data_IF_849843454006
#
_entry.id   IF_849843454006
#
_cell.length_a   1.000
_cell.length_b   1.000
_cell.length_c   1.000
_cell.angle_alpha   90.00
_cell.angle_beta   90.00
_cell.angle_gamma   90.00
#
_symmetry.space_group_name_H-M   'P 1'
#
loop_
_entity.id
_entity.type
_entity.pdbx_description
1 polymer ?
#
# COMPACT_ATOMS: atom_id res chain seq x y z
N UNK A 1 -1.77 0.75 -4.34
CA UNK A 1 -1.07 2.14 -4.75
C UNK A 1 -0.36 2.09 -5.89
N UNK A 2 -0.88 3.50 -6.50
CA UNK A 2 -0.31 3.94 -8.18
C UNK A 2 0.23 5.03 -7.65
N UNK A 3 1.48 4.94 -8.05
CA UNK A 3 2.28 6.38 -8.10
C UNK A 3 2.72 7.46 -9.67
N UNK A 4 1.21 8.56 -9.23
CA UNK A 4 0.82 9.48 -10.44
C UNK A 4 2.15 10.24 -10.98
N UNK A 5 2.57 10.73 -10.12
CA UNK A 5 3.91 11.34 -10.38
C UNK A 5 4.92 11.76 -9.28
N UNK A 6 6.39 11.85 -9.52
CA UNK A 6 7.38 12.35 -8.53
C UNK A 6 8.05 10.44 -8.15
N UNK A 7 8.08 10.33 -6.40
CA UNK A 7 8.35 9.13 -6.59
C UNK A 7 8.08 9.41 -4.82
N UNK A 8 7.93 7.93 -4.09
CA UNK A 8 7.69 7.35 -2.70
C UNK A 8 8.20 6.06 -2.37
N UNK A 9 8.99 6.35 -1.13
CA UNK A 9 9.56 5.59 -0.22
C UNK A 9 8.91 4.25 0.52
N UNK A 10 8.43 3.21 0.61
CA UNK A 10 8.05 2.30 1.38
C UNK A 10 8.97 1.56 2.19
N UNK A 11 9.25 1.69 3.44
CA UNK A 11 9.81 0.49 4.43
C UNK A 11 8.70 -0.48 5.32
N UNK A 12 9.23 -1.53 4.39
CA UNK A 12 8.31 -2.57 5.09
C UNK A 12 8.62 -3.52 5.95
N UNK A 13 8.09 -4.11 6.74
CA UNK A 13 8.69 -5.07 7.89
C UNK A 13 7.50 -6.03 8.28
N UNK A 14 7.64 -7.07 7.76
CA UNK A 14 6.31 -8.22 7.95
C UNK A 14 5.82 -8.32 9.48
N UNK A 15 4.89 -8.60 9.67
CA UNK A 15 4.35 -9.24 10.95
C UNK A 15 4.47 -10.14 11.12
N UNK A 16 4.94 -10.64 12.70
CA UNK A 16 4.74 -12.21 13.25
C UNK A 16 4.09 -13.25 12.50
N UNK A 17 2.62 -12.35 12.92
CA UNK A 17 1.47 -13.51 12.21
C UNK A 17 2.08 -13.69 10.32
N UNK A 18 2.38 -12.90 9.61
CA UNK A 18 3.00 -13.33 8.10
C UNK A 18 3.98 -13.66 8.20
N UNK A 19 5.48 -14.00 9.10
CA UNK A 19 6.37 -14.62 9.30
C UNK A 19 6.30 -15.94 9.85
N UNK A 20 5.10 -15.86 10.61
CA UNK A 20 4.14 -17.18 10.64
C UNK A 20 3.81 -17.92 9.73
N UNK A 21 2.99 -17.41 8.48
CA UNK A 21 2.37 -18.16 7.61
C UNK A 21 3.24 -18.46 7.29
N UNK A 22 4.14 -18.15 6.56
CA UNK A 22 5.30 -18.02 5.54
C UNK A 22 6.02 -19.68 5.77
N UNK A 23 6.11 -19.68 7.08
CA UNK A 23 7.33 -20.98 7.82
C UNK A 23 6.15 -21.77 7.79
N UNK A 24 4.92 -22.13 8.08
CA UNK A 24 4.08 -22.76 7.61
C UNK A 24 3.71 -23.19 5.99
N UNK A 25 3.73 -22.37 5.58
CA UNK A 25 3.64 -22.48 4.21
C UNK A 25 4.35 -22.98 3.31
N UNK A 26 6.28 -22.40 3.86
CA UNK A 26 7.13 -22.73 3.36
C UNK A 26 7.22 -24.65 3.74
N UNK A 27 7.08 -25.11 4.64
CA UNK A 27 7.31 -26.77 4.83
C UNK A 27 9.00 -27.03 5.13
N UNK A 28 9.58 -25.62 5.15
CA UNK A 28 10.63 -26.11 5.28
C UNK A 28 11.17 -26.18 7.55
N UNK A 29 11.62 -27.36 7.66
CA UNK A 29 12.18 -27.66 8.97
C UNK A 29 12.88 -26.76 9.97
N UNK A 30 12.12 -26.31 11.05
CA UNK A 30 12.75 -25.02 12.03
C UNK A 30 14.66 -25.10 11.86
N UNK A 31 15.11 -26.07 11.85
CA UNK A 31 16.58 -26.20 11.80
C UNK A 31 17.16 -25.88 10.56
N UNK A 32 16.69 -24.90 9.67
CA UNK A 32 17.41 -24.27 8.02
C UNK A 32 17.11 -22.93 8.31
N UNK A 33 17.00 -21.91 9.39
CA UNK A 33 16.89 -20.84 9.38
C UNK A 33 17.54 -19.91 8.13
N UNK A 34 16.30 -19.50 7.54
CA UNK A 34 16.79 -18.17 6.55
C UNK A 34 16.84 -17.22 6.82
N UNK A 35 18.27 -16.66 7.17
CA UNK A 35 18.64 -15.39 8.23
C UNK A 35 18.82 -14.31 7.69
N UNK A 36 17.71 -13.72 6.16
CA UNK A 36 17.08 -12.93 6.13
C UNK A 36 15.41 -12.72 5.74
N UNK A 37 14.71 -13.07 6.57
CA UNK A 37 12.92 -12.89 6.25
C UNK A 37 12.56 -11.51 7.24
N UNK A 38 13.49 -11.63 8.38
CA UNK A 38 13.01 -10.35 9.42
C UNK A 38 13.29 -9.21 8.82
N UNK A 39 14.06 -9.25 7.77
CA UNK A 39 14.66 -7.84 7.44
C UNK A 39 13.22 -6.74 6.70
N UNK A 40 13.14 -5.45 7.28
CA UNK A 40 12.99 -4.70 6.91
C UNK A 40 13.67 -4.49 5.52
N UNK A 41 12.42 -3.94 4.70
CA UNK A 41 12.79 -3.62 3.38
C UNK A 41 12.19 -2.41 2.62
N UNK A 42 12.65 -1.63 2.04
CA UNK A 42 12.91 -0.14 1.59
C UNK A 42 12.35 -0.39 -0.26
N UNK A 43 11.02 -0.12 -0.43
CA UNK A 43 10.54 -0.98 -2.05
C UNK A 43 10.62 1.27 -2.28
N UNK A 44 11.40 1.65 -3.53
CA UNK A 44 10.68 3.03 -4.17
C UNK A 44 10.18 3.06 -5.64
N UNK A 45 8.85 3.35 -5.05
CA UNK A 45 7.95 3.75 -6.08
C UNK A 45 7.93 4.97 -7.03
N UNK A 46 8.33 4.74 -8.52
CA UNK A 46 8.02 5.83 -9.42
C UNK A 46 7.54 5.78 -10.31
N UNK A 47 7.02 7.20 -10.82
CA UNK A 47 5.75 7.48 -11.72
C UNK A 47 5.81 6.28 -12.51
N UNK A 48 4.46 5.90 -12.52
CA UNK A 48 3.75 4.83 -13.15
C UNK A 48 3.82 3.68 -11.96
N UNK A 49 4.37 3.42 -11.35
CA UNK A 49 4.41 1.86 -10.21
C UNK A 49 3.00 1.80 -9.88
N UNK A 50 3.08 0.67 -9.57
CA UNK A 50 1.83 0.12 -9.15
C UNK A 50 2.41 -0.77 -7.48
N UNK A 51 1.95 -0.45 -6.26
CA UNK A 51 2.13 -1.23 -5.13
C UNK A 51 1.18 -1.99 -4.64
N UNK A 52 1.14 -3.42 -4.31
CA UNK A 52 -0.17 -3.77 -3.40
C UNK A 52 0.81 -4.40 -2.74
N UNK A 53 -0.28 -3.96 -2.26
CA UNK A 53 0.46 -4.76 -0.32
C UNK A 53 -0.46 -5.01 0.88
N UNK A 54 -0.82 -6.06 1.58
CA UNK A 54 -1.79 -6.63 2.69
C UNK A 54 -1.02 -5.41 3.75
N UNK A 55 -1.32 -3.89 3.94
CA UNK A 55 -1.26 -3.60 5.09
C UNK A 55 -1.76 -4.15 6.49
N UNK A 56 -2.24 -4.65 6.44
CA UNK A 56 -2.28 -5.57 7.62
C UNK A 56 -1.62 -6.26 8.12
N UNK A 57 -0.77 -7.03 7.23
CA UNK A 57 0.33 -8.58 7.41
C UNK A 57 1.49 -7.25 7.38
N UNK A 58 1.60 -6.20 6.78
CA UNK A 58 2.98 -5.42 6.79
C UNK A 58 2.77 -4.22 7.53
N UNK A 59 3.90 -4.00 8.72
CA UNK A 59 4.07 -2.51 8.97
C UNK A 59 4.94 -1.74 8.37
N UNK A 60 4.21 -0.87 8.17
CA UNK A 60 4.66 0.15 7.08
C UNK A 60 4.85 1.80 7.71
N UNK A 61 5.84 2.48 6.77
CA UNK A 61 5.75 3.93 6.65
C UNK A 61 6.17 4.61 5.16
N UNK A 62 5.76 5.66 4.93
CA UNK A 62 6.13 6.18 3.57
C UNK A 62 7.19 7.64 4.42
N UNK A 63 8.39 7.74 3.30
CA UNK A 63 9.12 8.39 3.43
C UNK A 63 9.09 9.15 1.85
N UNK A 64 8.54 10.50 1.68
CA UNK A 64 8.35 10.91 -0.20
C UNK A 64 9.83 11.83 0.04
N UNK A 65 10.42 11.92 -0.99
CA UNK A 65 12.01 12.58 -1.06
C UNK A 65 11.71 14.13 -1.17
N UNK A 66 12.38 14.91 -0.64
CA UNK A 66 12.70 16.33 -0.49
C UNK A 66 12.45 16.96 -2.33
N UNK A 67 11.51 17.96 -2.18
CA UNK A 67 10.94 18.34 -3.32
C UNK A 67 11.99 19.28 -3.56
N UNK A 68 12.96 19.15 -3.75
CA UNK A 68 14.07 20.12 -4.02
C UNK A 68 13.15 21.07 -5.58
N UNK A 69 13.78 22.28 -5.52
CA UNK A 69 13.55 23.57 -6.27
C UNK A 69 14.44 23.34 -7.85
N UNK A 70 15.03 22.03 -8.03
CA UNK A 70 16.00 21.66 -8.89
C UNK A 70 15.65 20.17 -9.73
N UNK A 71 14.62 19.49 -8.99
CA UNK A 71 13.77 18.17 -8.97
C UNK A 71 13.77 18.64 -10.59
N UNK A 72 13.43 17.77 -11.44
CA UNK A 72 12.87 17.79 -12.87
C UNK A 72 12.05 18.59 -13.08
N UNK A 73 12.40 19.66 -13.39
CA UNK A 73 11.03 20.77 -13.91
C UNK A 73 10.16 20.44 -15.19
N UNK A 74 9.16 20.38 -14.91
CA UNK A 74 7.86 20.24 -16.15
C UNK A 74 8.34 20.92 -16.76
N UNK A 75 7.20 20.36 -18.49
CA UNK A 75 7.74 21.46 -19.63
C UNK A 75 7.07 22.68 -19.42
N UNK A 76 6.64 23.23 -18.22
CA UNK A 76 6.07 24.51 -17.67
C UNK A 76 6.87 25.68 -16.66
N UNK A 77 7.97 24.64 -16.43
CA UNK A 77 9.09 25.34 -15.87
C UNK A 77 8.54 24.98 -14.21
N UNK A 78 7.70 24.34 -13.81
CA UNK A 78 6.94 24.16 -11.85
C UNK A 78 8.09 22.94 -11.62
N UNK A 79 8.01 22.40 -10.33
CA UNK A 79 8.15 21.28 -9.71
C UNK A 79 6.95 20.65 -9.51
N UNK A 80 7.66 19.10 -9.94
CA UNK A 80 7.01 18.15 -10.23
C UNK A 80 6.29 17.52 -8.44
N UNK A 81 5.30 17.39 -8.11
CA UNK A 81 4.87 17.23 -6.96
C UNK A 81 4.64 15.54 -6.96
N UNK A 82 5.30 14.72 -5.76
CA UNK A 82 5.12 13.47 -5.07
C UNK A 82 3.45 13.38 -5.37
N UNK A 83 2.66 12.31 -6.25
CA UNK A 83 1.05 12.52 -5.82
C UNK A 83 1.24 10.57 -6.39
N UNK A 84 0.62 10.02 -5.45
CA UNK A 84 -0.22 9.19 -5.64
C UNK A 84 -1.36 8.49 -5.40
N UNK A 85 -2.27 7.86 -5.89
CA UNK A 85 -4.06 6.98 -5.79
C UNK A 85 -3.59 6.12 -4.60
N UNK A 86 -4.22 5.97 -4.01
CA UNK A 86 -4.13 4.47 -3.14
C UNK A 86 -6.02 4.58 -2.88
N UNK A 87 -5.96 2.36 -3.27
CA UNK A 87 -7.00 2.23 -2.59
C UNK A 87 -7.27 1.22 -1.93
N UNK A 88 -8.23 0.80 -0.68
CA UNK A 88 -7.92 -0.56 -0.11
C UNK A 88 -9.04 -1.44 -0.90
N UNK A 89 -8.67 -2.49 -0.67
CA UNK A 89 -9.17 -3.87 -1.23
C UNK A 89 -9.15 -4.43 -0.49
N UNK A 90 -10.61 -5.46 -0.16
CA UNK A 90 -11.06 -6.32 0.44
C UNK A 90 -11.22 -7.90 -0.31
N UNK A 91 -10.56 -8.85 -0.12
CA UNK A 91 -11.17 -9.99 -0.51
C UNK A 91 -12.18 -10.87 -0.08
N UNK A 92 -13.33 -10.73 -0.25
CA UNK A 92 -14.31 -11.94 -0.68
C UNK A 92 -13.85 -13.46 -0.14
N UNK A 93 -13.71 -14.09 1.24
CA UNK A 93 -13.95 -14.95 0.88
C UNK A 93 -14.83 -15.91 -0.27
N UNK A 94 -15.35 -15.69 -0.86
CA UNK A 94 -16.58 -16.16 -1.91
C UNK A 94 -15.87 -17.22 -3.26
N UNK A 95 -15.06 -16.91 -3.18
CA UNK A 95 -14.38 -17.73 -4.34
C UNK A 95 -14.16 -18.96 -4.70
N UNK A 96 -14.09 -19.95 -3.09
CA UNK A 96 -13.99 -20.85 -2.92
C UNK A 96 -14.74 -22.00 -2.88
N UNK A 97 -16.16 -21.38 -2.74
CA UNK A 97 -17.72 -22.05 -2.26
C UNK A 97 -18.56 -21.79 -2.89
N UNK A 98 -18.95 -21.29 -4.18
CA UNK A 98 -19.87 -21.13 -4.79
C UNK A 98 -20.01 -22.13 -6.42
N UNK A 99 -20.41 -22.91 -5.84
CA UNK A 99 -20.99 -23.88 -7.09
C UNK A 99 -22.61 -24.30 -6.75
N UNK A 100 -22.92 -23.40 -5.31
CA UNK A 100 -24.29 -23.56 -5.27
C UNK A 100 -24.99 -22.18 -4.19
N UNK A 101 -26.50 -22.08 -4.81
CA UNK A 101 -26.90 -21.22 -4.53
C UNK A 101 -26.79 -19.59 -4.04
N UNK A 102 -27.63 -18.94 -5.35
CA UNK A 102 -27.46 -17.53 -5.66
C UNK A 102 -28.59 -17.11 -4.33
N UNK A 103 -28.64 -16.66 -3.31
CA UNK A 103 -29.31 -15.72 -3.08
C UNK A 103 -28.70 -14.32 -2.51
N UNK A 104 -29.64 -13.49 -2.62
CA UNK A 104 -29.26 -11.91 -2.92
C UNK A 104 -28.81 -11.11 -1.04
N UNK A 105 -27.48 -11.12 -0.89
CA UNK A 105 -27.57 -9.35 -0.62
C UNK A 105 -25.85 -9.36 -1.08
N UNK A 106 -25.91 -8.89 -2.25
CA UNK A 106 -23.92 -8.63 -2.11
C UNK A 106 -23.67 -7.25 -1.67
N UNK A 107 -22.57 -7.03 -1.17
CA UNK A 107 -22.58 -6.09 -0.61
C UNK A 107 -21.68 -5.22 -1.67
N UNK A 108 -22.38 -4.65 -2.34
CA UNK A 108 -21.82 -3.89 -3.41
C UNK A 108 -20.58 -3.01 -2.78
N UNK A 109 -19.64 -3.13 -3.68
CA UNK A 109 -18.54 -2.50 -3.31
C UNK A 109 -18.60 -0.87 -3.79
N UNK A 110 -19.19 -0.62 -2.53
CA UNK A 110 -19.40 1.03 -2.28
C UNK A 110 -17.82 1.27 -2.12
N UNK A 111 -17.33 2.44 -3.01
CA UNK A 111 -16.01 2.91 -2.64
C UNK A 111 -16.67 4.27 -1.38
N UNK A 112 -15.79 3.72 -0.04
CA UNK A 112 -16.17 4.82 0.70
C UNK A 112 -14.79 5.68 1.01
N UNK A 113 -14.88 6.52 0.22
CA UNK A 113 -14.23 7.13 0.10
C UNK A 113 -14.03 7.93 1.15
N UNK A 114 -12.91 7.57 1.81
CA UNK A 114 -13.06 8.01 3.71
C UNK A 114 -12.77 9.84 3.08
N UNK A 115 -13.49 10.09 4.20
CA UNK A 115 -13.96 11.89 3.95
C UNK A 115 -12.38 12.90 3.61
N UNK A 116 -12.04 13.11 2.14
CA UNK A 116 -11.44 14.36 2.03
C UNK A 116 -11.97 15.16 2.55
N UNK A 117 -11.08 15.91 2.56
CA UNK A 117 -11.30 17.74 3.01
C UNK A 117 -11.93 18.29 1.54
N UNK A 118 -13.33 18.69 2.07
CA UNK A 118 -14.12 18.85 0.87
C UNK A 118 -13.58 20.25 0.64
N UNK A 119 -12.63 20.57 1.63
CA UNK A 119 -12.25 22.53 1.36
C UNK A 119 -10.98 22.82 1.60
N UNK A 120 -10.10 23.55 1.45
CA UNK A 120 -8.49 23.93 1.69
C UNK A 120 -8.57 24.17 3.43
N UNK A 121 -7.91 23.24 4.14
CA UNK A 121 -7.58 23.32 5.23
C UNK A 121 -6.42 24.91 5.91
N UNK A 122 -7.07 25.36 6.88
CA UNK A 122 -6.11 26.57 7.32
C UNK A 122 -4.93 26.01 8.58
N UNK A 123 -4.17 26.68 8.42
CA UNK A 123 -3.10 26.63 9.37
C UNK A 123 -3.68 26.38 10.78
N UNK A 124 -3.55 25.48 11.47
CA UNK A 124 -4.18 26.03 12.69
C UNK A 124 -5.44 24.65 13.01
N UNK A 125 -6.15 24.23 12.06
CA UNK A 125 -7.04 23.84 12.34
C UNK A 125 -7.04 22.40 12.89
N UNK A 126 -7.78 22.70 14.17
CA UNK A 126 -7.63 21.01 14.65
C UNK A 126 -9.29 20.21 14.19
N UNK A 127 -8.63 18.85 13.64
CA UNK A 127 -9.33 17.77 12.87
C UNK A 127 -9.81 16.70 14.29
#
# INVERSE_FOLDING_TARGET
HYQLSGSKTWHLRPTEELLQQQREASGIDDTKQHPNMSVATDITCQEGDILLVNTRLWWHRTTIPPQLASAKKDKGGGEVPSVSYARDVYLSKKAEEQEETETETDPVMTNVDGLYASANIEAGTII
#
